data_IF_561786837917
#
_entry.id   IF_561786837917
#
_cell.length_a   1.000
_cell.length_b   1.000
_cell.length_c   1.000
_cell.angle_alpha   90.00
_cell.angle_beta   90.00
_cell.angle_gamma   90.00
#
_symmetry.space_group_name_H-M   'P 1'
#
loop_
_entity.id
_entity.type
_entity.pdbx_description
1 polymer ?
#
# COMPACT_ATOMS: atom_id res chain seq x y z
N UNK A 1 -14.27 28.63 22.04
CA UNK A 1 -13.74 27.16 21.18
C UNK A 1 -13.73 27.86 19.67
N UNK A 2 -12.51 27.71 19.13
CA UNK A 2 -12.36 28.07 17.75
C UNK A 2 -10.90 27.92 17.11
N UNK A 3 -10.44 27.16 17.33
CA UNK A 3 -9.23 26.95 16.96
C UNK A 3 -8.91 26.74 15.07
N UNK A 4 -8.01 26.99 14.35
CA UNK A 4 -7.59 26.77 12.77
C UNK A 4 -7.19 25.36 12.98
N UNK A 5 -8.24 24.56 12.84
CA UNK A 5 -7.75 23.05 13.11
C UNK A 5 -8.09 22.51 11.41
N UNK A 6 -7.37 22.18 10.72
CA UNK A 6 -7.18 20.95 9.41
C UNK A 6 -6.89 19.73 9.86
N UNK A 7 -8.12 18.65 9.50
CA UNK A 7 -8.10 17.30 9.39
C UNK A 7 -8.14 16.26 8.29
N UNK A 8 -7.29 15.55 7.96
CA UNK A 8 -7.13 15.49 6.85
C UNK A 8 -6.86 14.12 6.84
N UNK A 9 -7.65 13.05 5.86
CA UNK A 9 -7.11 11.79 5.88
C UNK A 9 -6.83 11.08 4.32
N UNK A 10 -7.44 10.10 4.19
CA UNK A 10 -7.50 9.38 2.70
C UNK A 10 -6.97 7.85 2.48
N UNK A 11 -7.44 7.11 1.75
CA UNK A 11 -6.86 5.76 1.22
C UNK A 11 -5.19 6.05 0.99
N UNK A 12 -4.69 5.17 1.33
CA UNK A 12 -3.36 3.93 1.06
C UNK A 12 -4.11 2.93 -0.51
N UNK A 13 -3.01 2.99 -1.37
CA UNK A 13 -3.82 2.52 -2.16
C UNK A 13 -2.36 1.54 -2.95
N UNK A 14 -1.39 1.59 -2.60
CA UNK A 14 -0.14 1.20 -3.14
C UNK A 14 0.36 0.24 -2.23
N UNK A 15 0.61 -0.65 -3.34
CA UNK A 15 1.35 -2.30 -2.41
C UNK A 15 0.83 -3.37 -2.96
N UNK A 16 1.94 -4.81 -2.47
CA UNK A 16 1.64 -5.47 -2.78
C UNK A 16 -0.06 -6.35 -2.52
N UNK A 17 -0.54 -6.21 -1.53
CA UNK A 17 -1.70 -6.29 -0.71
C UNK A 17 -2.94 -6.12 -2.10
N UNK A 18 -3.09 -4.46 -2.56
CA UNK A 18 -3.74 -4.12 -3.46
C UNK A 18 -3.72 -5.14 -4.63
N UNK A 19 -2.61 -5.63 -5.38
CA UNK A 19 -2.53 -5.60 -6.25
C UNK A 19 -3.06 -7.73 -5.92
N UNK A 20 -2.58 -8.29 -5.18
CA UNK A 20 -3.35 -9.27 -4.47
C UNK A 20 -4.61 -9.57 -5.03
N UNK A 21 -5.16 -8.61 -3.85
CA UNK A 21 -6.50 -8.45 -3.86
C UNK A 21 -7.46 -8.34 -5.09
N UNK A 22 -6.48 -7.48 -6.32
CA UNK A 22 -7.34 -7.23 -7.61
C UNK A 22 -7.42 -8.63 -8.02
N UNK A 23 -6.41 -9.60 -7.97
CA UNK A 23 -5.96 -10.81 -8.70
C UNK A 23 -7.23 -11.28 -8.10
N UNK A 24 -7.51 -11.67 -7.01
CA UNK A 24 -8.68 -12.45 -6.50
C UNK A 24 -10.13 -11.83 -7.27
N UNK A 25 -10.39 -10.42 -6.92
CA UNK A 25 -11.77 -10.30 -7.05
C UNK A 25 -12.12 -9.97 -8.80
N UNK A 26 -10.59 -10.11 -9.84
CA UNK A 26 -10.98 -10.50 -11.19
C UNK A 26 -10.37 -8.82 -11.70
N UNK A 27 -10.11 -7.88 -10.39
CA UNK A 27 -10.41 -6.27 -11.04
C UNK A 27 -9.18 -5.83 -11.25
N UNK A 28 -8.68 -4.90 -12.17
CA UNK A 28 -7.56 -3.84 -11.89
C UNK A 28 -7.28 -3.39 -10.55
N UNK A 29 -6.24 -3.17 -10.49
CA UNK A 29 -5.82 -2.56 -8.93
C UNK A 29 -6.55 -0.92 -8.79
N UNK A 30 -6.62 -0.34 -9.98
CA UNK A 30 -7.58 0.96 -10.19
C UNK A 30 -8.62 1.00 -9.31
N UNK A 31 -9.74 -0.25 -9.66
CA UNK A 31 -10.89 -0.59 -9.67
C UNK A 31 -10.76 -0.94 -8.30
N UNK A 32 -10.17 -1.48 -7.66
CA UNK A 32 -10.26 -1.76 -6.38
C UNK A 32 -9.83 -1.19 -5.82
N UNK A 33 -9.14 -0.16 -5.97
CA UNK A 33 -8.65 0.78 -4.87
C UNK A 33 -9.62 1.95 -5.28
N UNK A 34 -10.70 2.33 -5.98
CA UNK A 34 -11.97 2.97 -6.29
C UNK A 34 -13.17 2.61 -5.49
N UNK A 35 -13.09 1.27 -5.52
CA UNK A 35 -14.25 0.30 -4.74
C UNK A 35 -14.11 1.03 -3.26
N UNK A 36 -12.83 0.53 -2.75
CA UNK A 36 -12.97 0.38 -1.31
C UNK A 36 -12.45 2.56 -0.63
N UNK A 37 -12.02 3.21 -1.69
CA UNK A 37 -11.99 4.71 -1.23
C UNK A 37 -13.90 5.02 -0.87
N UNK A 38 -14.13 4.83 -1.52
CA UNK A 38 -15.62 4.61 -1.61
C UNK A 38 -16.43 4.44 -0.33
N UNK A 39 -16.41 2.98 -0.39
CA UNK A 39 -16.62 2.15 0.49
C UNK A 39 -16.16 3.05 1.91
N UNK A 40 -14.80 3.35 2.70
CA UNK A 40 -14.27 3.90 3.36
C UNK A 40 -14.85 5.33 3.87
N UNK A 41 -14.97 6.07 2.62
CA UNK A 41 -15.71 7.04 2.99
C UNK A 41 -16.92 7.39 3.34
N UNK A 42 -18.21 6.63 2.65
CA UNK A 42 -19.42 6.50 3.28
C UNK A 42 -19.35 5.86 4.74
N UNK A 43 -18.28 4.94 5.11
CA UNK A 43 -18.34 4.21 6.51
C UNK A 43 -17.89 5.31 7.40
N UNK A 44 -16.60 6.08 7.34
CA UNK A 44 -16.56 7.54 8.04
C UNK A 44 -17.42 8.24 8.12
N UNK A 45 -18.29 8.69 6.94
CA UNK A 45 -19.37 9.56 7.35
C UNK A 45 -20.58 9.04 8.03
N UNK A 46 -20.77 7.35 8.23
CA UNK A 46 -21.66 7.06 9.04
C UNK A 46 -21.30 7.23 10.21
N UNK A 47 -20.20 7.36 11.00
CA UNK A 47 -19.52 7.37 12.01
C UNK A 47 -19.54 8.76 12.67
N UNK A 48 -19.95 9.66 11.33
CA UNK A 48 -19.72 11.20 11.88
C UNK A 48 -18.16 11.40 11.82
N UNK A 49 -17.38 11.32 11.26
CA UNK A 49 -16.00 11.83 11.09
C UNK A 49 -15.98 12.68 9.96
N UNK A 50 -15.84 14.02 10.63
CA UNK A 50 -15.90 14.89 9.64
C UNK A 50 -14.45 15.48 9.57
N UNK A 51 -13.66 15.17 8.64
CA UNK A 51 -12.71 15.70 7.82
C UNK A 51 -12.88 16.91 6.96
N UNK A 52 -11.92 17.06 6.86
CA UNK A 52 -12.17 18.67 6.18
C UNK A 52 -11.53 18.45 4.76
N UNK A 53 -10.75 17.37 4.70
CA UNK A 53 -10.95 17.01 2.91
C UNK A 53 -10.34 15.23 3.38
N UNK A 54 -10.94 14.23 2.19
CA UNK A 54 -10.31 12.59 2.30
C UNK A 54 -10.22 12.54 1.50
N UNK A 55 -8.65 12.24 1.03
CA UNK A 55 -8.27 12.02 -0.36
C UNK A 55 -7.29 10.49 -0.47
N UNK A 56 -6.38 10.61 -1.13
CA UNK A 56 -5.82 9.46 -2.08
C UNK A 56 -4.61 9.35 -2.10
N UNK A 57 -3.47 8.37 -1.90
CA UNK A 57 -2.57 8.23 -2.84
C UNK A 57 -2.00 8.24 -4.20
N UNK A 58 -3.20 7.68 -5.20
CA UNK A 58 -2.88 7.30 -6.45
C UNK A 58 -3.18 9.27 -7.15
N UNK A 59 -3.21 9.90 -6.88
CA UNK A 59 -3.15 11.57 -7.51
C UNK A 59 -2.28 11.82 -7.84
N UNK A 60 -1.57 12.64 -8.76
CA UNK A 60 -0.43 13.12 -9.33
C UNK A 60 -0.02 14.42 -8.99
N UNK A 61 -0.68 15.01 -7.90
CA UNK A 61 -0.23 15.94 -6.85
C UNK A 61 0.88 14.58 -5.95
N UNK A 62 0.22 13.59 -5.40
CA UNK A 62 0.72 12.91 -4.47
C UNK A 62 2.08 12.07 -5.03
N UNK A 63 2.07 12.01 -6.26
CA UNK A 63 3.30 11.29 -6.83
C UNK A 63 4.44 12.38 -7.48
N UNK A 64 3.88 13.81 -7.60
CA UNK A 64 4.84 14.79 -7.49
C UNK A 64 5.57 15.06 -6.00
N UNK A 65 4.94 14.94 -5.04
CA UNK A 65 5.40 15.11 -3.95
C UNK A 65 6.44 13.80 -3.39
N UNK A 66 5.68 13.10 -3.82
CA UNK A 66 6.58 11.28 -3.21
C UNK A 66 8.29 11.20 -3.97
N UNK A 67 7.84 12.06 -5.11
CA UNK A 67 8.98 11.39 -6.29
C UNK A 67 9.92 13.34 -5.94
N UNK A 68 9.71 14.28 -5.73
CA UNK A 68 10.28 15.49 -5.06
C UNK A 68 10.86 15.12 -3.27
N UNK A 69 10.27 14.66 -2.86
CA UNK A 69 11.67 13.90 -1.68
C UNK A 69 12.61 13.34 -2.10
N UNK A 70 11.91 11.83 -2.57
CA UNK A 70 12.86 11.01 -2.95
C UNK A 70 14.12 11.49 -4.24
N UNK A 71 13.89 12.60 -4.56
CA UNK A 71 15.01 13.13 -5.84
C UNK A 71 15.62 14.31 -4.90
N UNK A 72 15.11 14.66 -4.16
CA UNK A 72 15.86 15.60 -2.82
C UNK A 72 17.25 14.72 -2.03
N UNK A 73 16.45 13.38 -1.82
CA UNK A 73 17.28 12.67 -0.66
C UNK A 73 18.21 12.40 -1.63
N UNK A 74 18.00 11.79 -2.70
CA UNK A 74 19.21 11.09 -3.82
C UNK A 74 20.33 12.16 -4.46
N UNK A 75 20.04 13.78 -4.39
CA UNK A 75 20.61 14.42 -4.54
C UNK A 75 21.48 15.23 -3.22
N UNK A 76 20.86 14.76 -2.39
CA UNK A 76 21.68 15.28 -1.09
C UNK A 76 22.46 13.76 -0.34
N UNK A 77 22.74 13.32 -1.42
CA UNK A 77 23.73 11.74 -1.05
C UNK A 77 22.80 11.01 0.36
N UNK A 78 21.87 11.07 0.56
CA UNK A 78 20.98 10.70 1.69
C UNK A 78 20.72 8.93 1.21
N UNK A 79 20.79 8.57 0.25
CA UNK A 79 20.29 6.98 -0.58
C UNK A 79 21.80 6.58 -0.76
N UNK A 80 21.60 4.92 0.01
CA UNK A 80 22.67 4.07 -0.18
C UNK A 80 22.08 3.04 -1.56
N UNK A 81 22.37 2.94 -2.41
CA UNK A 81 21.87 1.37 -2.64
C UNK A 81 23.01 0.19 -2.90
N UNK A 82 22.24 -0.96 -2.68
CA UNK A 82 22.66 -2.33 -1.89
C UNK A 82 22.06 -2.99 -3.20
N UNK A 83 22.89 -4.37 -3.32
CA UNK A 83 22.23 -5.48 -3.44
C UNK A 83 22.04 -6.37 -2.81
N UNK A 84 20.94 -6.66 -2.65
CA UNK A 84 19.91 -7.96 -2.08
C UNK A 84 19.69 -9.25 -2.76
N UNK A 85 19.16 -10.70 -2.26
CA UNK A 85 19.41 -11.61 -2.30
C UNK A 85 17.55 -11.59 -1.95
N UNK A 86 16.90 -11.69 -3.15
CA UNK A 86 15.44 -11.73 -2.99
C UNK A 86 14.87 -13.08 -3.62
N UNK A 87 14.08 -13.46 -3.10
CA UNK A 87 13.61 -14.82 -4.14
C UNK A 87 12.57 -14.56 -4.87
N UNK A 88 12.88 -15.69 -5.88
CA UNK A 88 12.77 -15.19 -7.51
C UNK A 88 11.82 -16.13 -8.15
N UNK A 89 10.56 -15.99 -8.39
CA UNK A 89 9.97 -17.06 -9.33
C UNK A 89 10.41 -17.53 -10.61
N UNK A 90 10.97 -18.31 -11.36
CA UNK A 90 11.61 -18.66 -12.98
C UNK A 90 10.29 -18.63 -13.31
N UNK A 91 8.95 -19.21 -13.00
CA UNK A 91 7.61 -19.67 -13.70
C UNK A 91 6.68 -18.14 -13.63
N UNK A 92 7.06 -17.40 -12.91
CA UNK A 92 5.55 -16.12 -13.02
C UNK A 92 7.30 -15.06 -13.48
N UNK A 93 7.99 -15.10 -13.52
CA UNK A 93 9.29 -14.03 -13.80
C UNK A 93 9.10 -12.85 -13.28
N UNK A 94 9.13 -12.85 -12.00
CA UNK A 94 9.14 -12.13 -10.90
C UNK A 94 9.74 -12.60 -9.38
N UNK A 95 10.25 -11.37 -8.92
CA UNK A 95 10.59 -11.52 -7.51
C UNK A 95 9.14 -11.33 -6.69
N UNK A 96 9.52 -12.48 -5.70
CA UNK A 96 8.25 -12.45 -4.73
C UNK A 96 8.44 -11.56 -3.14
N UNK A 97 7.52 -10.90 -3.41
CA UNK A 97 7.28 -10.56 -1.77
C UNK A 97 6.98 -11.22 -0.74
N UNK A 98 7.81 -11.25 0.19
CA UNK A 98 6.96 -12.05 1.55
C UNK A 98 5.62 -12.98 1.52
N UNK A 99 4.61 -12.06 1.16
CA UNK A 99 3.24 -12.59 1.25
C UNK A 99 3.24 -13.75 -0.20
N UNK A 100 3.81 -13.84 -1.05
CA UNK A 100 3.98 -15.37 -1.93
C UNK A 100 4.53 -16.21 -1.47
N UNK A 101 5.22 -15.99 -0.32
CA UNK A 101 6.22 -17.25 0.34
C UNK A 101 5.33 -18.26 1.02
N UNK A 102 5.00 -19.28 0.48
CA UNK A 102 4.29 -20.23 1.07
C UNK A 102 5.35 -21.34 1.94
N UNK A 103 5.09 -22.00 3.03
CA UNK A 103 6.09 -23.04 3.32
C UNK A 103 5.56 -23.48 5.06
N UNK A 104 6.62 -24.28 5.49
CA UNK A 104 6.54 -24.81 6.79
C UNK A 104 6.35 -23.94 7.70
N UNK A 105 5.87 -23.58 9.08
CA UNK A 105 6.41 -22.61 9.81
C UNK A 105 7.41 -23.17 10.65
N UNK A 106 8.42 -21.84 10.75
CA UNK A 106 9.65 -21.95 11.16
C UNK A 106 9.95 -22.45 12.87
N UNK A 107 8.90 -22.26 13.45
CA UNK A 107 8.48 -22.44 14.87
C UNK A 107 8.57 -24.49 15.32
N UNK A 108 9.78 -24.48 15.84
CA UNK A 108 10.01 -25.85 16.46
C UNK A 108 8.10 -26.50 17.12
N UNK A 109 7.80 -27.31 16.82
CA UNK A 109 6.64 -28.32 16.91
C UNK A 109 5.20 -27.17 16.59
N UNK A 110 5.54 -26.19 15.84
CA UNK A 110 4.00 -25.10 14.99
C UNK A 110 4.03 -26.33 13.74
N UNK A 111 2.95 -27.65 13.91
CA UNK A 111 2.50 -28.42 12.68
C UNK A 111 1.72 -27.61 11.95
N UNK A 112 1.54 -26.38 11.43
CA UNK A 112 0.25 -25.71 10.78
C UNK A 112 1.11 -25.71 9.60
N UNK A 113 0.53 -26.25 8.63
CA UNK A 113 0.29 -25.85 7.34
C UNK A 113 -0.46 -24.76 6.70
N UNK A 114 0.25 -23.99 6.21
CA UNK A 114 -0.55 -23.12 5.29
C UNK A 114 -1.58 -23.57 4.34
N UNK A 115 -2.63 -23.38 4.59
CA UNK A 115 -3.69 -23.74 3.88
C UNK A 115 -5.18 -22.59 3.05
#
# INVERSE_FOLDING_TARGET
CGKNVLFICGTDEYGTATETKAIEEGLTPQQICDKYHAIHAQVYKWFNISFDHFGRTTTDNQTKIAQDIFLKLEKNDKIIQESVDQLYCEKCDRFLADRFVEGVCPHPGCGYEDT
#
